data_IF_726151139326
#
_entry.id   IF_726151139326
#
_cell.length_a   1.000
_cell.length_b   1.000
_cell.length_c   1.000
_cell.angle_alpha   90.00
_cell.angle_beta   90.00
_cell.angle_gamma   90.00
#
_symmetry.space_group_name_H-M   'P 1'
#
loop_
_entity.id
_entity.type
_entity.pdbx_description
1 polymer ?
#
# COMPACT_ATOMS: atom_id res chain seq x y z
N UNK A 1 -31.94 5.50 17.08
CA UNK A 1 -30.15 5.99 16.85
C UNK A 1 -29.36 6.02 18.19
N UNK A 2 -28.35 4.95 18.29
CA UNK A 2 -27.65 4.57 19.08
C UNK A 2 -26.91 6.18 19.33
N UNK A 3 -27.05 6.49 20.95
CA UNK A 3 -25.51 7.70 20.92
C UNK A 3 -24.50 6.90 20.87
N UNK A 4 -23.87 7.82 20.72
CA UNK A 4 -22.19 7.50 20.27
C UNK A 4 -21.89 7.93 22.09
N UNK A 5 -21.12 6.72 22.54
CA UNK A 5 -19.90 6.51 23.45
C UNK A 5 -19.42 7.95 23.56
N UNK A 6 -19.92 8.59 24.96
CA UNK A 6 -19.00 9.93 24.89
C UNK A 6 -17.18 9.27 25.44
N UNK A 7 -16.48 9.97 24.18
CA UNK A 7 -15.20 9.76 24.57
C UNK A 7 -14.26 9.70 25.40
N UNK A 8 -13.81 8.96 26.98
CA UNK A 8 -12.96 8.85 27.53
C UNK A 8 -11.71 8.91 27.77
N UNK A 9 -10.88 10.01 27.79
CA UNK A 9 -9.45 9.90 27.73
C UNK A 9 -9.04 9.03 28.95
N UNK A 10 -8.42 7.65 28.45
CA UNK A 10 -7.47 7.07 29.21
C UNK A 10 -6.61 7.70 30.39
N UNK A 11 -7.00 7.46 31.45
CA UNK A 11 -5.67 9.12 32.38
C UNK A 11 -4.79 8.03 33.27
N UNK A 12 -4.84 6.47 32.52
CA UNK A 12 -4.17 5.27 33.19
C UNK A 12 -2.53 5.28 31.68
N UNK A 13 -1.71 5.67 32.45
CA UNK A 13 -0.01 5.26 31.80
C UNK A 13 -0.08 3.63 31.96
N UNK A 14 -0.75 2.83 32.51
CA UNK A 14 -0.56 1.45 32.30
C UNK A 14 -2.07 1.11 31.38
N UNK A 15 -1.60 0.43 30.17
CA UNK A 15 -2.11 0.15 28.90
C UNK A 15 -2.72 -1.66 29.78
N UNK A 16 -3.58 -1.97 29.14
CA UNK A 16 -3.82 -3.67 29.14
C UNK A 16 -3.20 -4.32 28.07
N UNK A 17 -2.65 -5.74 28.31
CA UNK A 17 -2.11 -6.44 27.63
C UNK A 17 -2.22 -6.66 26.47
N UNK A 18 -3.80 -6.60 26.16
CA UNK A 18 -4.29 -6.87 25.12
C UNK A 18 -5.56 -5.44 25.07
N UNK A 19 -5.58 -5.29 23.82
CA UNK A 19 -6.83 -4.21 23.72
C UNK A 19 -7.78 -4.50 22.44
N UNK A 20 -8.70 -4.69 22.55
CA UNK A 20 -9.81 -5.02 22.14
C UNK A 20 -10.35 -3.95 21.16
N UNK A 21 -10.63 -3.33 20.06
CA UNK A 21 -11.00 -3.00 18.75
C UNK A 21 -12.31 -3.33 18.16
N UNK A 22 -13.25 -1.70 18.82
CA UNK A 22 -14.65 -2.26 18.48
C UNK A 22 -14.72 -2.67 17.12
N UNK A 23 -15.75 -3.26 16.29
CA UNK A 23 -15.99 -3.50 14.89
C UNK A 23 -16.07 -2.12 14.34
N UNK A 24 -15.04 -1.43 13.77
CA UNK A 24 -15.44 -0.45 12.94
C UNK A 24 -16.06 -0.31 11.42
N UNK A 25 -16.14 -1.78 11.02
CA UNK A 25 -16.43 -1.50 9.59
C UNK A 25 -18.30 -1.59 9.79
N UNK A 26 -19.09 -2.77 11.12
CA UNK A 26 -20.09 -2.62 11.57
C UNK A 26 -20.70 -0.95 12.01
N UNK A 27 -20.16 -0.05 12.56
CA UNK A 27 -19.96 1.72 12.63
C UNK A 27 -20.23 2.29 11.09
N UNK A 28 -19.17 2.14 10.35
CA UNK A 28 -19.06 2.63 9.20
C UNK A 28 -19.98 2.18 7.76
N UNK A 29 -20.59 0.88 8.09
CA UNK A 29 -21.67 0.26 7.15
C UNK A 29 -22.83 0.82 7.46
N UNK A 30 -23.03 1.67 8.31
CA UNK A 30 -24.65 2.07 8.53
C UNK A 30 -24.74 3.25 7.84
N UNK A 31 -23.80 4.38 6.88
CA UNK A 31 -23.36 5.62 6.90
C UNK A 31 -22.94 5.38 5.34
N UNK A 32 -22.18 4.31 4.98
CA UNK A 32 -20.74 3.94 3.91
C UNK A 32 -21.10 2.79 3.03
N UNK A 33 -21.82 2.77 2.11
CA UNK A 33 -22.34 1.62 1.37
C UNK A 33 -21.05 0.85 0.92
N UNK A 34 -20.59 -0.48 1.45
CA UNK A 34 -19.55 -1.28 0.44
C UNK A 34 -19.80 -1.12 -1.28
N UNK A 35 -18.58 -0.59 -1.99
CA UNK A 35 -18.61 -1.02 -3.19
C UNK A 35 -17.49 -2.03 -3.54
N UNK A 36 -17.29 -2.03 -4.44
CA UNK A 36 -15.88 -2.74 -5.12
C UNK A 36 -15.58 -2.74 -6.60
N UNK A 37 -15.34 -2.59 -7.33
CA UNK A 37 -14.74 -2.67 -8.59
C UNK A 37 -14.79 -3.87 -9.61
N UNK A 38 -15.20 -4.18 -10.26
CA UNK A 38 -15.49 -5.32 -10.77
C UNK A 38 -14.50 -5.84 -11.93
N UNK A 39 -13.53 -5.00 -11.61
CA UNK A 39 -12.36 -5.23 -12.51
C UNK A 39 -11.22 -5.81 -11.25
N UNK A 40 -11.52 -6.01 -10.12
CA UNK A 40 -9.95 -6.00 -9.25
C UNK A 40 -9.12 -7.30 -9.38
N UNK A 41 -9.79 -8.03 -9.33
CA UNK A 41 -9.12 -9.42 -9.73
C UNK A 41 -8.39 -9.28 -10.84
N UNK A 42 -8.90 -9.10 -11.66
CA UNK A 42 -7.84 -8.67 -13.20
C UNK A 42 -7.21 -8.00 -12.98
N UNK A 43 -7.08 -6.51 -12.03
CA UNK A 43 -6.09 -5.53 -11.94
C UNK A 43 -5.24 -6.19 -11.51
N UNK A 44 -5.24 -6.97 -9.94
CA UNK A 44 -4.44 -7.81 -9.24
C UNK A 44 -3.84 -8.66 -9.55
N UNK A 45 -4.23 -9.82 -10.33
CA UNK A 45 -3.39 -10.63 -11.08
C UNK A 45 -2.30 -10.03 -12.35
N UNK A 46 -2.88 -9.40 -13.05
CA UNK A 46 -1.71 -8.66 -14.04
C UNK A 46 -0.95 -7.52 -12.64
N UNK A 47 -1.05 -6.50 -12.17
CA UNK A 47 -0.30 -5.66 -11.43
C UNK A 47 1.08 -6.81 -10.22
N UNK A 48 0.26 -7.69 -10.02
CA UNK A 48 1.59 -9.27 -9.55
C UNK A 48 2.20 -9.57 -10.14
N UNK A 49 1.61 -10.15 -11.08
CA UNK A 49 3.02 -10.15 -12.21
C UNK A 49 3.89 -9.18 -12.58
N UNK A 50 3.63 -8.25 -12.94
CA UNK A 50 3.87 -7.15 -12.99
C UNK A 50 5.03 -6.42 -12.10
N UNK A 51 4.49 -6.71 -10.62
CA UNK A 51 5.74 -6.22 -9.34
C UNK A 51 6.56 -7.65 -9.50
N UNK A 52 6.44 -8.67 -9.50
CA UNK A 52 7.51 -10.21 -9.41
C UNK A 52 8.66 -9.97 -10.53
N UNK A 53 8.44 -9.09 -11.91
CA UNK A 53 9.13 -8.52 -12.89
C UNK A 53 10.40 -8.26 -12.09
N UNK A 54 10.24 -7.58 -10.83
CA UNK A 54 11.66 -6.66 -10.75
C UNK A 54 12.44 -7.46 -9.46
N UNK A 55 11.51 -8.24 -9.46
CA UNK A 55 12.17 -9.75 -7.79
C UNK A 55 13.10 -8.64 -6.48
N UNK A 56 11.77 -8.15 -5.94
CA UNK A 56 11.83 -7.40 -5.06
C UNK A 56 11.52 -8.56 -3.77
N UNK A 57 12.54 -8.46 -2.34
CA UNK A 57 12.62 -9.08 -1.74
C UNK A 57 12.57 -10.88 -1.69
N UNK A 58 13.13 -11.55 -0.77
CA UNK A 58 12.79 -12.67 -1.17
C UNK A 58 11.58 -13.50 -1.34
N UNK A 59 11.25 -14.78 -1.49
CA UNK A 59 9.97 -15.46 -1.77
C UNK A 59 9.10 -15.31 -1.05
N UNK A 60 9.70 -15.39 0.50
CA UNK A 60 8.62 -15.49 1.55
C UNK A 60 8.49 -14.32 1.78
N UNK A 61 9.61 -12.92 1.72
CA UNK A 61 8.60 -11.96 2.21
C UNK A 61 7.68 -11.42 1.24
N UNK A 62 8.27 -11.62 -0.43
CA UNK A 62 7.17 -11.64 -1.65
C UNK A 62 5.72 -12.47 -1.41
N UNK A 63 5.79 -13.71 -1.56
CA UNK A 63 4.54 -13.78 -0.96
C UNK A 63 3.35 -13.18 0.47
N UNK A 64 3.81 -13.21 1.51
CA UNK A 64 3.05 -11.97 2.42
C UNK A 64 2.90 -10.76 2.18
N UNK A 65 3.72 -10.35 1.43
CA UNK A 65 3.35 -9.05 0.27
C UNK A 65 1.89 -8.81 -0.31
N UNK A 66 2.11 -9.68 -0.99
CA UNK A 66 1.15 -9.95 -2.05
C UNK A 66 0.09 -10.65 -1.54
N UNK A 67 0.02 -11.52 -0.34
CA UNK A 67 -1.26 -11.63 0.35
C UNK A 67 -1.54 -11.06 1.51
N UNK A 68 -1.00 -9.45 1.46
CA UNK A 68 -1.76 -8.60 1.99
C UNK A 68 -3.48 -7.88 1.54
N UNK A 69 -3.42 -8.41 0.26
CA UNK A 69 -4.85 -8.03 -0.45
C UNK A 69 -4.81 -6.83 -0.80
N UNK A 70 -3.55 -5.93 -1.50
CA UNK A 70 -3.43 -4.72 -2.16
C UNK A 70 -4.22 -4.68 -3.53
N UNK A 71 -4.98 -5.63 -4.32
CA UNK A 71 -5.71 -5.48 -5.13
C UNK A 71 -7.28 -5.63 -4.95
N UNK A 72 -7.64 -6.08 -3.63
CA UNK A 72 -8.86 -5.80 -2.78
C UNK A 72 -9.14 -4.59 -2.38
N UNK A 73 -8.28 -3.93 -1.58
CA UNK A 73 -7.68 -2.80 -1.47
C UNK A 73 -8.07 -2.05 -2.61
N UNK A 74 -7.55 -1.91 -3.01
CA UNK A 74 -7.41 -1.10 -4.46
C UNK A 74 -8.88 -0.66 -4.96
N UNK A 75 -9.54 -1.83 -5.52
CA UNK A 75 -10.92 -2.42 -5.68
C UNK A 75 -11.55 -1.65 -4.85
N UNK A 76 -11.80 -1.52 -3.37
CA UNK A 76 -12.52 -0.84 -2.19
C UNK A 76 -12.57 0.51 -2.67
N UNK A 77 -11.30 1.16 -2.54
CA UNK A 77 -11.01 2.51 -3.00
C UNK A 77 -11.33 3.26 -4.06
N UNK A 78 -11.18 2.87 -5.29
CA UNK A 78 -11.63 3.01 -6.29
C UNK A 78 -12.57 2.30 -7.49
N UNK A 79 -14.30 2.46 -6.41
CA UNK A 79 -14.97 1.52 -7.22
C UNK A 79 -15.91 1.43 -8.43
N UNK A 80 -15.45 2.89 -9.25
CA UNK A 80 -16.12 3.53 -10.46
C UNK A 80 -15.06 3.96 -11.76
N UNK A 81 -13.90 3.30 -11.09
CA UNK A 81 -12.87 3.66 -12.50
C UNK A 81 -13.13 2.67 -13.16
N UNK A 82 -12.19 2.65 -14.81
CA UNK A 82 -12.25 1.82 -15.56
C UNK A 82 -11.20 0.79 -14.80
N UNK A 83 -10.84 -0.78 -15.59
CA UNK A 83 -9.84 -1.31 -15.15
C UNK A 83 -8.29 -0.65 -15.99
N UNK A 84 -8.42 0.24 -16.78
CA UNK A 84 -7.07 1.07 -16.85
C UNK A 84 -6.34 1.42 -15.60
N UNK A 85 -7.26 2.76 -15.03
CA UNK A 85 -7.23 3.22 -14.20
C UNK A 85 -7.18 2.53 -12.87
N UNK A 86 -7.56 1.66 -12.81
CA UNK A 86 -7.78 0.59 -11.61
C UNK A 86 -6.49 0.48 -11.11
N UNK A 87 -5.97 -0.22 -12.48
CA UNK A 87 -4.59 -1.22 -12.61
C UNK A 87 -3.07 0.02 -12.94
N UNK A 88 -3.63 0.93 -13.42
CA UNK A 88 -2.11 1.90 -12.76
C UNK A 88 -2.30 2.37 -10.91
N UNK A 89 -3.43 2.25 -10.50
CA UNK A 89 -3.40 2.60 -9.00
C UNK A 89 -3.00 1.33 -8.71
N UNK A 90 -3.45 -0.08 -8.36
CA UNK A 90 -2.71 -1.29 -7.54
C UNK A 90 -1.56 -0.65 -8.18
N UNK A 91 -0.90 -1.32 -9.46
CA UNK A 91 0.78 -0.69 -9.40
C UNK A 91 1.42 0.13 -8.81
N UNK A 92 0.55 1.30 -8.20
CA UNK A 92 1.40 2.70 -7.53
C UNK A 92 0.96 1.97 -5.82
N UNK A 93 0.34 1.64 -5.56
CA UNK A 93 0.02 0.74 -4.17
C UNK A 93 1.37 -0.11 -3.70
N UNK A 94 1.56 -1.28 -4.82
CA UNK A 94 2.73 -2.14 -5.08
C UNK A 94 3.96 -1.68 -4.83
N UNK A 95 4.41 -0.16 -5.57
CA UNK A 95 5.31 0.59 -5.37
C UNK A 95 5.59 1.45 -3.84
N UNK A 96 4.17 2.23 -3.69
CA UNK A 96 4.28 2.12 -2.19
C UNK A 96 4.32 1.93 -1.01
N UNK A 97 3.76 0.76 -0.95
CA UNK A 97 3.87 -0.16 0.22
C UNK A 97 5.80 -0.68 0.12
N UNK A 98 6.15 -1.10 -0.85
CA UNK A 98 7.71 -1.68 -0.96
C UNK A 98 8.28 -0.75 -0.70
N UNK A 99 8.08 0.51 -1.13
CA UNK A 99 8.73 1.88 -0.69
C UNK A 99 9.02 2.01 1.12
N UNK A 100 7.19 2.02 1.58
CA UNK A 100 7.30 2.08 2.83
C UNK A 100 8.25 1.22 3.99
N UNK A 101 7.90 -0.43 3.21
CA UNK A 101 8.58 -1.23 4.42
C UNK A 101 9.69 -1.32 3.78
N UNK A 102 10.84 -0.71 2.61
CA UNK A 102 11.65 -0.12 3.09
C UNK A 102 12.59 0.83 3.82
N UNK A 103 11.50 2.01 3.85
CA UNK A 103 11.85 2.50 5.16
C UNK A 103 11.52 2.45 6.33
N UNK A 104 10.37 1.44 6.83
CA UNK A 104 10.24 1.13 8.56
C UNK A 104 11.32 -0.12 8.61
N UNK A 105 11.35 -1.17 7.76
CA UNK A 105 11.86 -2.48 7.49
C UNK A 105 13.82 -2.04 8.03
N UNK A 106 14.36 -0.77 7.69
CA UNK A 106 15.57 -0.75 8.37
C UNK A 106 16.44 -1.17 6.91
N UNK A 107 15.56 -1.18 5.77
CA UNK A 107 16.34 -1.39 4.87
C UNK A 107 17.33 -0.07 3.89
N UNK A 108 16.69 1.19 4.94
CA UNK A 108 17.61 1.66 4.41
C UNK A 108 18.64 2.51 5.47
N UNK A 109 19.65 2.00 5.66
CA UNK A 109 20.41 2.45 7.00
C UNK A 109 20.61 3.48 7.43
N UNK A 110 20.23 4.55 6.78
CA UNK A 110 20.71 5.92 7.32
C UNK A 110 19.79 7.10 7.05
N UNK A 111 19.72 8.45 7.57
CA UNK A 111 19.00 9.00 6.73
C UNK A 111 19.89 9.61 5.64
N UNK A 112 21.27 9.20 5.28
CA UNK A 112 21.61 9.38 4.01
C UNK A 112 20.98 7.99 2.80
N UNK A 113 21.01 6.59 3.56
CA UNK A 113 20.07 6.02 2.57
C UNK A 113 18.86 6.39 2.30
N UNK A 114 18.15 6.89 2.86
CA UNK A 114 16.50 7.69 2.56
C UNK A 114 16.69 8.62 1.64
N UNK A 115 17.85 9.95 1.86
CA UNK A 115 17.68 10.76 0.84
C UNK A 115 17.82 10.38 -0.55
N UNK A 116 19.44 9.51 -0.69
CA UNK A 116 19.44 8.92 -1.48
C UNK A 116 18.43 7.87 -2.63
N UNK A 117 17.82 7.24 -1.63
CA UNK A 117 16.48 7.05 -2.25
C UNK A 117 15.16 7.74 -2.69
N UNK A 118 14.91 8.67 -2.19
CA UNK A 118 13.74 9.53 -2.37
C UNK A 118 14.37 10.26 -3.56
N UNK A 119 15.89 10.85 -3.91
CA UNK A 119 16.08 11.42 -4.97
C UNK A 119 16.01 10.58 -6.03
N UNK A 120 16.68 9.12 -6.28
CA UNK A 120 16.24 8.13 -6.86
C UNK A 120 15.40 8.23 -7.16
N UNK A 121 13.93 7.88 -6.99
CA UNK A 121 12.85 8.26 -7.09
C UNK A 121 12.22 9.15 -7.69
N UNK A 122 12.66 10.29 -7.04
CA UNK A 122 12.09 11.83 -7.70
C UNK A 122 12.70 11.73 -9.17
N UNK A 123 14.35 11.55 -9.29
CA UNK A 123 14.63 11.74 -10.71
C UNK A 123 13.65 10.93 -11.94
N UNK A 124 13.70 10.04 -11.41
CA UNK A 124 12.76 8.76 -12.24
C UNK A 124 11.57 9.46 -12.55
N UNK A 125 10.80 10.13 -11.45
CA UNK A 125 9.61 10.40 -11.43
C UNK A 125 9.86 12.06 -12.75
N UNK A 126 10.73 13.06 -12.29
CA UNK A 126 11.32 14.14 -13.30
C UNK A 126 11.36 13.82 -14.85
N UNK A 127 12.15 12.82 -14.90
CA UNK A 127 12.66 12.51 -16.28
C UNK A 127 12.90 11.03 -16.54
N UNK A 128 11.54 10.38 -16.62
CA UNK A 128 10.77 8.89 -17.04
C UNK A 128 11.96 8.76 -18.60
N UNK A 129 12.51 9.36 -18.94
CA UNK A 129 12.87 8.86 -20.18
C UNK A 129 14.86 8.54 -20.11
N UNK A 130 14.60 8.90 -18.57
CA UNK A 130 16.43 8.54 -18.16
C UNK A 130 16.67 6.90 -18.55
N UNK A 131 17.78 6.33 -17.86
CA UNK A 131 17.86 4.86 -17.69
C UNK A 131 17.54 4.43 -16.70
N UNK A 132 16.72 3.70 -16.70
CA UNK A 132 16.00 3.37 -14.94
C UNK A 132 16.88 2.88 -14.35
N UNK A 133 16.61 2.90 -13.21
CA UNK A 133 17.32 2.96 -12.03
C UNK A 133 18.07 1.63 -11.50
N UNK A 134 19.15 1.40 -11.26
CA UNK A 134 19.33 -0.18 -10.30
C UNK A 134 19.03 -0.33 -8.75
N UNK A 135 18.28 0.70 -8.80
CA UNK A 135 17.34 0.72 -7.13
C UNK A 135 16.02 0.34 -7.94
N UNK A 136 15.42 -1.19 -7.27
CA UNK A 136 14.28 -2.19 -8.37
C UNK A 136 13.12 -1.46 -7.42
N UNK A 137 12.77 -0.77 -6.21
CA UNK A 137 11.78 0.37 -6.01
C UNK A 137 11.60 1.37 -6.60
N UNK A 138 12.47 2.21 -6.63
CA UNK A 138 12.38 3.50 -8.37
C UNK A 138 12.34 2.78 -9.36
N UNK A 139 13.11 0.96 -9.83
CA UNK A 139 12.65 1.40 -11.25
C UNK A 139 11.01 0.90 -11.77
N UNK A 140 10.26 0.76 -10.69
CA UNK A 140 9.18 0.77 -10.73
C UNK A 140 8.00 0.93 -11.88
N UNK A 141 9.06 2.78 -11.28
CA UNK A 141 8.02 4.06 -11.45
C UNK A 141 8.63 4.61 -13.44
N UNK A 142 9.94 3.73 -13.36
CA UNK A 142 9.91 3.73 -14.82
C UNK A 142 9.20 3.10 -15.80
N UNK A 143 8.47 3.49 -16.73
CA UNK A 143 7.39 3.44 -17.59
C UNK A 143 7.94 4.01 -19.22
#
# INVERSE_FOLDING_TARGET
>A
MSEFPTPQLVASAILPPQLHLPNVLAYTSEVFGLECNPHYQQAEAESYAWYDSFGIGTDAKRQKFCDAGFGLMTGLCYPDCDFAHLRIVTDFVLWLFSFDDLSDAGGLDSIQGMKRAVEVTMKVLRDPTSQPPKFKVAAMLHR
#
